data_IF_936525819201
#
_entry.id   IF_936525819201
#
_cell.length_a   1.000
_cell.length_b   1.000
_cell.length_c   1.000
_cell.angle_alpha   90.00
_cell.angle_beta   90.00
_cell.angle_gamma   90.00
#
_symmetry.space_group_name_H-M   'P 1'
#
loop_
_entity.id
_entity.type
_entity.pdbx_description
1 polymer ?
#
# COMPACT_ATOMS: atom_id res chain seq x y z
N UNK A 1 9.86 -7.00 5.79
CA UNK A 1 8.32 -7.26 6.70
C UNK A 1 9.29 -6.60 8.00
N UNK A 2 8.67 -6.10 9.17
CA UNK A 2 8.95 -6.22 10.31
C UNK A 2 8.06 -7.08 11.30
N UNK A 3 8.58 -7.32 12.16
CA UNK A 3 8.00 -8.40 13.22
C UNK A 3 8.86 -8.26 14.52
N UNK A 4 8.15 -8.70 15.52
CA UNK A 4 8.82 -8.43 16.39
C UNK A 4 9.22 -9.73 17.01
N UNK A 5 8.09 -10.74 16.87
CA UNK A 5 8.26 -12.46 17.75
C UNK A 5 9.49 -13.04 16.45
N UNK A 6 10.82 -13.14 16.66
CA UNK A 6 11.34 -13.85 16.19
C UNK A 6 10.85 -15.29 15.56
N UNK A 7 10.52 -15.81 16.35
CA UNK A 7 9.66 -17.44 15.47
C UNK A 7 8.88 -16.83 14.51
N UNK A 8 8.32 -16.00 14.57
CA UNK A 8 7.48 -15.43 13.36
C UNK A 8 7.74 -14.98 12.09
N UNK A 9 9.03 -14.41 12.17
CA UNK A 9 9.88 -14.00 11.19
C UNK A 9 10.64 -15.21 10.46
N UNK A 10 11.25 -16.63 11.14
CA UNK A 10 11.33 -17.35 10.89
C UNK A 10 10.81 -18.47 9.59
N UNK A 11 9.09 -18.02 10.55
CA UNK A 11 7.58 -18.55 9.73
C UNK A 11 8.02 -17.82 8.23
N UNK A 12 8.28 -16.44 8.72
CA UNK A 12 7.92 -16.21 7.26
C UNK A 12 8.65 -15.73 5.81
N UNK A 13 10.07 -16.10 6.29
CA UNK A 13 11.46 -17.06 5.74
C UNK A 13 11.33 -18.47 5.07
N UNK A 14 10.44 -19.01 5.93
CA UNK A 14 10.12 -20.71 5.67
C UNK A 14 8.94 -20.24 4.63
N UNK A 15 7.67 -19.51 4.54
CA UNK A 15 7.27 -19.46 3.69
C UNK A 15 7.54 -18.94 2.71
N UNK A 16 8.52 -17.81 2.43
CA UNK A 16 9.09 -16.99 1.33
C UNK A 16 9.54 -18.18 0.42
N UNK A 17 10.86 -19.35 1.07
CA UNK A 17 11.03 -20.03 0.79
C UNK A 17 10.06 -21.02 -0.07
N UNK A 18 9.24 -21.62 0.43
CA UNK A 18 8.13 -22.25 0.19
C UNK A 18 7.03 -22.00 -1.15
N UNK A 19 7.83 -20.77 -1.68
CA UNK A 19 6.74 -20.34 -3.06
C UNK A 19 8.02 -19.49 -3.34
N UNK A 20 8.72 -19.69 -3.13
CA UNK A 20 10.14 -19.37 -4.26
C UNK A 20 10.56 -17.97 -4.35
N UNK A 21 9.72 -17.07 -2.98
CA UNK A 21 9.54 -15.66 -3.07
C UNK A 21 11.49 -15.25 -2.98
N UNK A 22 12.02 -14.47 -3.66
CA UNK A 22 13.48 -14.20 -2.95
C UNK A 22 13.20 -12.67 -2.42
N UNK A 23 12.64 -12.05 -3.36
CA UNK A 23 12.74 -10.47 -3.44
C UNK A 23 12.12 -9.69 -2.00
N UNK A 24 12.15 -10.38 -0.83
CA UNK A 24 12.16 -10.62 0.71
C UNK A 24 13.25 -10.11 1.54
N UNK A 25 12.83 -9.03 2.45
CA UNK A 25 13.86 -9.28 3.66
C UNK A 25 12.93 -9.11 5.04
N UNK A 26 13.17 -9.46 5.91
CA UNK A 26 12.48 -10.13 7.50
C UNK A 26 13.41 -9.00 8.26
N UNK A 27 13.32 -8.08 9.11
CA UNK A 27 13.77 -7.77 10.55
C UNK A 27 13.33 -7.97 11.85
N UNK A 28 13.99 -8.59 12.92
CA UNK A 28 13.29 -8.88 13.62
C UNK A 28 13.33 -7.73 14.66
N UNK A 29 12.39 -7.18 15.44
CA UNK A 29 12.20 -6.16 16.69
C UNK A 29 11.01 -5.57 16.24
N UNK A 30 11.07 -4.18 17.36
CA UNK A 30 9.76 -3.56 17.96
C UNK A 30 10.26 -2.66 16.67
N UNK A 31 8.66 -2.19 15.93
CA UNK A 31 8.81 -1.57 14.95
C UNK A 31 8.90 0.26 15.51
N UNK A 32 8.98 0.28 16.64
CA UNK A 32 8.90 1.73 16.73
C UNK A 32 10.79 2.01 16.90
N UNK A 33 11.05 1.11 17.38
CA UNK A 33 13.01 0.72 17.11
C UNK A 33 13.44 0.77 15.60
N UNK A 34 12.82 -0.41 15.00
CA UNK A 34 13.61 -1.10 13.82
C UNK A 34 13.43 -0.13 12.74
N UNK A 35 11.82 0.78 12.71
CA UNK A 35 11.43 1.30 11.35
C UNK A 35 12.07 2.15 10.67
N UNK A 36 13.10 3.00 11.48
CA UNK A 36 14.25 3.90 10.97
C UNK A 36 15.10 2.90 9.98
N UNK A 37 15.38 2.14 10.37
CA UNK A 37 17.13 0.97 9.83
C UNK A 37 15.91 0.34 8.53
N UNK A 38 14.78 0.16 8.69
CA UNK A 38 14.09 -0.50 7.63
C UNK A 38 13.66 0.49 6.64
N UNK A 39 13.47 1.75 6.54
CA UNK A 39 13.26 2.98 6.02
C UNK A 39 15.12 3.68 4.73
N UNK A 40 15.87 3.44 5.97
CA UNK A 40 17.22 3.43 5.34
C UNK A 40 17.57 2.66 4.32
N UNK A 41 17.29 1.40 4.73
CA UNK A 41 17.62 -0.12 3.81
C UNK A 41 16.85 0.25 2.65
N UNK A 42 15.35 0.21 2.53
CA UNK A 42 14.59 0.48 1.51
C UNK A 42 15.10 1.94 0.53
N UNK A 43 15.05 2.79 1.34
CA UNK A 43 15.79 3.68 0.53
C UNK A 43 17.26 3.68 -0.17
N UNK A 44 17.93 2.91 0.20
CA UNK A 44 19.23 2.28 -0.26
C UNK A 44 18.71 1.31 -1.24
N UNK A 45 17.93 0.35 -1.61
CA UNK A 45 18.06 -0.44 -2.11
C UNK A 45 17.06 -0.26 -3.36
N UNK A 46 16.00 0.72 -3.35
CA UNK A 46 15.39 1.19 -4.51
C UNK A 46 15.01 2.68 -5.00
N UNK A 47 15.00 3.32 -5.99
CA UNK A 47 14.73 4.69 -6.37
C UNK A 47 13.19 4.92 -6.35
N UNK A 48 12.47 4.22 -6.32
CA UNK A 48 11.06 4.74 -6.41
C UNK A 48 10.03 5.08 -5.45
N UNK A 49 8.88 4.99 -5.48
CA UNK A 49 7.72 5.18 -4.59
C UNK A 49 7.62 3.91 -3.77
N UNK A 50 7.33 4.05 -2.68
CA UNK A 50 7.02 3.01 -1.67
C UNK A 50 5.83 3.22 -0.76
N UNK A 51 5.01 1.92 -1.03
CA UNK A 51 4.03 1.95 0.00
C UNK A 51 4.37 0.81 1.46
N UNK A 52 4.04 1.59 2.15
CA UNK A 52 4.04 1.02 3.56
C UNK A 52 2.35 0.42 3.71
N UNK A 53 2.84 -0.76 4.35
CA UNK A 53 1.41 -1.43 4.75
C UNK A 53 1.34 -1.76 6.48
N UNK A 54 0.61 -1.33 7.11
CA UNK A 54 0.61 -1.44 8.37
C UNK A 54 -0.68 -2.07 8.76
N UNK A 55 -0.43 -2.91 9.79
CA UNK A 55 -1.32 -4.00 10.82
C UNK A 55 -1.10 -4.01 11.78
N UNK A 56 -1.43 -3.21 12.96
CA UNK A 56 -0.88 -2.15 14.15
C UNK A 56 -2.27 -2.99 15.23
N UNK A 57 -1.55 -3.48 16.32
CA UNK A 57 -2.48 -4.24 17.48
C UNK A 57 -3.44 -3.04 17.89
N UNK A 58 -4.63 -3.63 18.60
CA UNK A 58 -6.26 -2.99 18.67
C UNK A 58 -5.55 -1.39 19.42
N UNK A 59 -4.33 -1.07 19.71
CA UNK A 59 -3.83 0.28 20.42
C UNK A 59 -3.43 1.42 19.43
N UNK A 60 -3.42 0.31 17.97
CA UNK A 60 -3.06 1.56 16.76
C UNK A 60 -1.56 1.17 16.53
N UNK A 61 -0.97 2.63 15.89
CA UNK A 61 0.70 2.62 15.48
C UNK A 61 1.35 3.02 16.64
N UNK A 62 2.80 2.96 16.90
CA UNK A 62 3.29 4.38 17.88
C UNK A 62 3.65 5.81 16.98
N UNK A 63 3.70 6.35 17.98
CA UNK A 63 4.26 7.85 17.02
C UNK A 63 5.52 7.86 16.67
N UNK A 64 5.90 7.19 16.82
CA UNK A 64 7.11 7.14 16.14
C UNK A 64 7.41 6.57 15.09
N UNK A 65 6.50 4.88 14.63
CA UNK A 65 6.43 5.08 13.53
C UNK A 65 5.31 5.85 12.29
N UNK A 66 4.49 6.38 12.98
CA UNK A 66 3.68 7.20 12.38
C UNK A 66 5.16 8.89 11.69
N UNK A 67 5.56 8.86 12.68
CA UNK A 67 6.51 9.73 12.02
C UNK A 67 7.52 9.77 11.27
N UNK A 68 8.00 8.28 11.45
CA UNK A 68 9.42 7.48 10.59
C UNK A 68 8.39 7.71 8.98
N UNK A 69 7.24 7.17 9.18
CA UNK A 69 6.66 7.04 7.43
C UNK A 69 6.52 8.05 7.14
N UNK A 70 5.93 9.13 7.97
CA UNK A 70 5.35 10.80 7.83
C UNK A 70 6.92 11.55 7.04
N UNK A 71 8.20 11.39 7.67
CA UNK A 71 9.50 12.08 7.06
C UNK A 71 9.92 11.34 6.15
N UNK A 72 9.58 10.13 5.84
CA UNK A 72 10.31 9.57 4.53
C UNK A 72 9.20 9.86 3.14
N UNK A 73 9.62 10.62 2.58
CA UNK A 73 9.33 11.48 1.35
C UNK A 73 9.20 10.66 0.31
N UNK A 74 9.81 9.24 0.20
CA UNK A 74 9.28 8.31 -0.50
C UNK A 74 7.98 7.44 -0.41
N UNK A 75 7.63 7.31 0.74
CA UNK A 75 6.83 6.59 1.54
C UNK A 75 4.82 7.62 0.81
N UNK A 76 4.97 7.36 -0.53
CA UNK A 76 3.59 8.40 -1.06
C UNK A 76 2.38 7.38 -1.26
N UNK A 77 1.99 6.18 -0.01
CA UNK A 77 1.02 4.87 -0.24
C UNK A 77 1.62 4.87 1.25
N UNK A 78 0.09 4.55 2.36
CA UNK A 78 0.15 3.98 3.45
C UNK A 78 -1.22 3.34 3.64
N UNK A 79 -1.11 1.66 3.05
CA UNK A 79 -2.14 0.96 3.38
C UNK A 79 -2.13 0.30 4.96
N UNK A 80 -3.42 0.77 5.33
CA UNK A 80 -3.43 0.76 7.51
C UNK A 80 -4.23 -0.28 7.00
N UNK A 81 -4.18 -1.16 7.58
CA UNK A 81 -5.35 -2.53 8.32
C UNK A 81 -5.56 -2.50 9.80
N UNK A 82 -6.79 -2.24 10.28
CA UNK A 82 -7.63 -2.26 11.86
C UNK A 82 -8.49 -2.91 11.93
N UNK A 83 -8.42 -3.74 13.13
CA UNK A 83 -9.14 -4.41 14.06
C UNK A 83 -9.79 -3.53 14.50
N UNK A 84 -9.40 -2.14 14.72
CA UNK A 84 -10.29 -0.82 16.04
C UNK A 84 -10.38 0.10 15.22
N UNK A 85 -11.63 0.59 15.03
CA UNK A 85 -11.86 1.92 14.08
C UNK A 85 -11.28 3.21 14.78
N UNK A 86 -11.29 3.07 16.19
CA UNK A 86 -11.03 4.45 16.80
C UNK A 86 -9.55 4.31 16.61
N UNK A 87 -8.90 3.43 16.86
CA UNK A 87 -7.13 3.75 17.15
C UNK A 87 -6.61 3.91 15.54
N UNK A 88 -7.27 3.44 14.45
CA UNK A 88 -6.90 4.42 13.16
C UNK A 88 -7.12 5.41 13.03
N UNK A 89 -8.38 6.04 13.42
CA UNK A 89 -9.08 7.30 13.51
C UNK A 89 -7.79 8.63 14.11
N UNK A 90 -7.25 8.03 15.04
CA UNK A 90 -6.65 9.20 15.72
C UNK A 90 -4.92 8.84 14.96
N UNK A 91 -4.89 7.69 14.39
CA UNK A 91 -3.02 7.95 13.53
C UNK A 91 -3.52 8.48 12.30
N UNK A 92 -4.44 7.89 11.58
CA UNK A 92 -5.07 8.51 10.56
C UNK A 92 -5.27 10.22 10.49
N UNK A 93 -5.21 10.87 11.98
CA UNK A 93 -5.16 12.59 12.17
C UNK A 93 -3.46 12.73 12.49
N UNK A 94 -2.72 11.57 12.79
CA UNK A 94 -1.81 12.35 12.61
C UNK A 94 -1.21 12.29 11.27
N UNK A 95 -1.65 11.43 10.55
CA UNK A 95 -0.99 11.19 9.36
C UNK A 95 -1.45 12.22 8.16
N UNK A 96 -2.78 12.99 8.56
CA UNK A 96 -3.20 14.08 7.72
C UNK A 96 -2.92 15.62 8.35
N UNK A 97 -2.30 15.52 9.40
CA UNK A 97 -2.24 16.96 10.21
C UNK A 97 -0.84 17.54 9.15
N UNK A 98 -1.19 18.92 9.46
CA UNK A 98 0.13 19.77 8.75
C UNK A 98 1.50 19.28 9.50
N UNK A 99 2.15 20.27 8.39
CA UNK A 99 3.74 20.14 9.27
C UNK A 99 3.62 20.40 10.76
N UNK A 100 4.59 20.06 11.20
CA UNK A 100 4.71 20.94 12.68
C UNK A 100 6.43 20.77 12.98
N UNK A 101 7.10 21.45 13.75
CA UNK A 101 8.29 21.28 14.33
C UNK A 101 8.47 19.94 14.90
N UNK A 102 7.43 18.95 14.97
CA UNK A 102 7.56 17.30 15.35
C UNK A 102 7.40 16.41 13.95
N UNK A 103 6.86 16.95 13.08
CA UNK A 103 6.49 16.30 11.78
C UNK A 103 6.55 17.00 10.55
N UNK A 104 8.16 16.64 9.74
CA UNK A 104 8.21 17.69 9.14
C UNK A 104 7.84 17.13 7.64
N UNK A 105 7.51 16.18 7.45
CA UNK A 105 6.62 15.47 6.26
C UNK A 105 5.52 16.81 5.93
N UNK A 106 5.36 15.76 4.47
CA UNK A 106 4.24 16.59 3.60
C UNK A 106 2.76 15.47 4.04
N UNK A 107 1.96 15.98 4.60
CA UNK A 107 0.73 15.29 4.97
C UNK A 107 0.25 14.27 3.67
N UNK A 108 -0.35 13.24 4.66
CA UNK A 108 -0.82 12.66 3.88
C UNK A 108 -2.52 12.51 3.76
N UNK A 109 -3.44 12.31 2.45
CA UNK A 109 -4.92 12.21 2.17
C UNK A 109 -5.68 10.68 2.73
N UNK A 110 -7.25 10.82 3.11
CA UNK A 110 -7.41 9.77 3.38
C UNK A 110 -8.22 9.45 1.78
N UNK A 111 -7.95 8.54 0.97
CA UNK A 111 -8.34 8.40 -0.36
C UNK A 111 -9.71 7.62 -0.48
N UNK A 112 -9.39 6.14 0.51
CA UNK A 112 -10.77 5.14 0.60
C UNK A 112 -10.44 4.41 1.83
N UNK A 113 -11.29 4.15 2.02
CA UNK A 113 -11.97 3.07 3.22
C UNK A 113 -12.25 1.98 2.89
N UNK A 114 -12.76 0.63 3.56
CA UNK A 114 -13.00 -0.36 3.27
C UNK A 114 -13.46 -1.13 4.56
N UNK A 115 -14.80 -2.02 4.94
CA UNK A 115 -14.86 -2.34 5.77
C UNK A 115 -14.85 -3.79 5.64
N UNK A 116 -14.44 -4.82 6.07
CA UNK A 116 -14.60 -5.92 5.70
C UNK A 116 -14.63 -6.86 7.22
N UNK A 117 -16.16 -7.83 6.53
CA UNK A 117 -16.75 -8.30 8.13
C UNK A 117 -15.83 -9.86 7.92
N UNK A 118 -15.18 -9.87 8.77
CA UNK A 118 -14.49 -11.29 9.05
C UNK A 118 -14.83 -12.12 10.13
N UNK A 119 -15.94 -11.43 10.92
CA UNK A 119 -16.51 -12.27 12.34
C UNK A 119 -18.05 -11.93 12.38
N UNK A 120 -18.93 -12.23 11.12
CA UNK A 120 -20.17 -12.39 11.21
C UNK A 120 -20.85 -12.80 12.35
N UNK A 121 -22.18 -12.37 12.79
CA UNK A 121 -22.70 -12.21 14.18
C UNK A 121 -21.61 -11.67 15.32
N UNK A 122 -20.44 -10.90 15.17
CA UNK A 122 -20.01 -10.40 16.33
C UNK A 122 -20.41 -8.69 15.73
N UNK A 123 -19.15 -7.61 16.66
CA UNK A 123 -19.46 -6.71 16.66
C UNK A 123 -18.09 -6.48 15.81
N UNK A 124 -17.10 -7.38 15.63
CA UNK A 124 -16.35 -6.59 15.11
C UNK A 124 -16.19 -7.25 13.64
N UNK A 125 -15.53 -6.01 13.00
CA UNK A 125 -14.94 -6.12 11.59
C UNK A 125 -13.66 -5.28 11.57
N UNK A 126 -12.82 -5.73 10.00
CA UNK A 126 -11.47 -5.36 10.03
C UNK A 126 -11.87 -4.13 9.08
N UNK A 127 -10.76 -3.20 9.09
CA UNK A 127 -10.98 -1.90 7.91
C UNK A 127 -9.83 -1.84 7.85
N UNK A 128 -10.15 -1.58 6.04
CA UNK A 128 -8.55 -1.14 5.22
C UNK A 128 -9.09 0.29 4.91
N UNK A 129 -7.63 1.07 5.09
CA UNK A 129 -7.80 2.64 4.97
C UNK A 129 -6.36 2.75 3.94
N UNK A 130 -6.49 3.48 2.33
CA UNK A 130 -5.62 4.23 1.66
C UNK A 130 -5.63 5.11 1.94
N UNK A 131 -4.47 5.85 2.35
CA UNK A 131 -3.87 7.21 2.80
C UNK A 131 -2.51 7.54 1.42
N UNK A 132 -2.95 8.26 0.59
CA UNK A 132 -2.18 8.54 -0.25
C UNK A 132 -1.23 10.49 -0.09
N UNK A 133 0.15 10.76 -0.45
CA UNK A 133 0.69 12.00 -0.64
C UNK A 133 0.13 12.33 -2.04
N UNK A 134 0.14 11.60 -2.89
CA UNK A 134 0.07 12.41 -4.29
C UNK A 134 -1.32 12.93 -5.25
N UNK A 135 -1.44 13.92 -6.01
CA UNK A 135 -2.11 13.98 -6.76
C UNK A 135 -2.25 12.66 -7.30
N UNK A 136 -3.59 12.06 -7.35
CA UNK A 136 -4.01 11.33 -9.02
C UNK A 136 -3.63 9.77 -7.70
N UNK A 137 -4.05 9.51 -6.55
CA UNK A 137 -4.60 8.55 -6.08
C UNK A 137 -5.51 7.32 -6.67
N UNK A 138 -4.71 6.55 -7.77
CA UNK A 138 -5.72 6.38 -8.82
C UNK A 138 -6.11 7.52 -9.60
N UNK A 139 -5.70 7.81 -10.52
CA UNK A 139 -6.12 8.89 -11.49
C UNK A 139 -7.13 7.82 -12.36
N UNK A 140 -8.43 8.22 -12.15
CA UNK A 140 -9.34 7.62 -13.04
C UNK A 140 -9.42 8.31 -14.61
N UNK A 141 -9.16 9.25 -14.32
CA UNK A 141 -8.70 9.65 -15.81
C UNK A 141 -7.92 8.90 -16.65
N UNK A 142 -6.54 8.80 -16.07
CA UNK A 142 -5.57 7.93 -16.73
C UNK A 142 -5.78 6.80 -16.68
N UNK A 143 -6.50 6.07 -15.76
CA UNK A 143 -6.77 4.77 -16.33
C UNK A 143 -8.16 4.43 -16.72
N UNK A 144 -9.22 5.19 -17.35
CA UNK A 144 -10.07 6.00 -18.32
C UNK A 144 -9.59 5.90 -19.88
N UNK A 145 -8.67 6.90 -20.03
CA UNK A 145 -8.12 6.94 -21.34
C UNK A 145 -7.40 5.76 -21.47
N UNK A 146 -6.71 4.67 -20.49
CA UNK A 146 -5.61 3.79 -21.22
C UNK A 146 -7.15 2.29 -21.86
N UNK A 147 -8.04 2.69 -20.68
CA UNK A 147 -9.29 1.47 -21.67
C UNK A 147 -9.81 2.13 -22.42
N UNK A 148 -9.81 3.21 -22.89
CA UNK A 148 -10.15 3.76 -24.16
C UNK A 148 -9.25 3.72 -24.99
N UNK A 149 -8.81 3.88 -25.12
CA UNK A 149 -7.12 3.24 -26.07
C UNK A 149 -7.37 2.03 -26.39
N UNK A 150 -7.12 0.47 -24.88
CA UNK A 150 -7.35 -0.76 -25.47
C UNK A 150 -8.88 -1.18 -26.51
N UNK A 151 -9.74 -0.36 -25.74
CA UNK A 151 -10.76 -0.06 -26.54
C UNK A 151 -10.53 -0.13 -28.17
N UNK A 152 -10.12 1.15 -28.78
CA UNK A 152 -10.03 1.46 -29.88
C UNK A 152 -9.12 0.85 -30.42
N UNK A 153 -7.85 -0.35 -30.11
CA UNK A 153 -7.26 -1.13 -30.73
C UNK A 153 -7.75 -1.94 -30.94
N UNK A 154 -8.59 -2.59 -30.28
CA UNK A 154 -9.05 -4.02 -30.10
C UNK A 154 -10.51 -3.85 -31.46
N UNK A 155 -10.71 -2.66 -31.60
CA UNK A 155 -11.60 -2.32 -32.80
C UNK A 155 -11.11 -2.07 -33.61
N UNK A 156 -10.06 -1.31 -34.20
CA UNK A 156 -9.21 -1.29 -35.78
C UNK A 156 -8.38 -3.02 -35.74
N UNK A 157 -7.89 -3.56 -34.77
CA UNK A 157 -7.49 -4.86 -35.11
C UNK A 157 -8.93 -5.85 -35.35
N UNK A 158 -10.05 -5.50 -35.15
CA UNK A 158 -10.73 -6.39 -35.60
C UNK A 158 -11.52 -6.02 -37.26
N UNK A 159 -11.53 -4.60 -37.28
CA UNK A 159 -11.64 -4.67 -38.90
C UNK A 159 -10.71 -4.95 -39.76
N UNK A 160 -9.23 -4.86 -39.82
CA UNK A 160 -7.98 -4.92 -39.93
C UNK A 160 -8.58 -6.66 -40.62
N UNK A 161 -8.61 -7.65 -39.85
CA UNK A 161 -9.09 -8.52 -39.96
C UNK A 161 -10.16 -9.12 -41.33
N UNK A 162 -11.39 -8.48 -40.92
CA UNK A 162 -12.58 -8.12 -41.28
C UNK A 162 -12.31 -7.96 -43.35
N UNK A 163 -11.17 -7.32 -43.17
CA UNK A 163 -11.02 -6.92 -44.26
C UNK A 163 -10.31 -7.52 -45.13
N UNK A 164 -9.02 -8.36 -44.64
CA UNK A 164 -8.58 -9.52 -45.00
C UNK A 164 -8.83 -10.87 -45.64
N UNK A 165 -10.02 -10.99 -45.04
CA UNK A 165 -11.17 -12.15 -45.03
C UNK A 165 -11.54 -11.68 -46.15
N UNK A 166 -12.36 -10.31 -46.63
CA UNK A 166 -13.12 -10.26 -47.38
C UNK A 166 -12.33 -10.00 -49.19
N UNK A 167 -10.35 -10.01 -48.99
CA UNK A 167 -10.12 -10.18 -50.12
C UNK A 167 -9.40 -11.57 -50.33
N UNK A 168 -9.64 -12.60 -49.48
CA UNK A 168 -9.25 -13.73 -49.62
C UNK A 168 -10.71 -14.75 -49.99
N UNK A 169 -11.62 -14.03 -50.07
CA UNK A 169 -12.79 -14.99 -50.85
C UNK A 169 -13.45 -14.24 -52.61
N UNK A 170 -12.32 -13.75 -52.84
CA UNK A 170 -13.01 -13.03 -54.54
C UNK A 170 -11.11 -13.79 -54.88
#
# INVERSE_FOLDING_TARGET
GLELVAAAVEDAKRNADLNGIRNVEYLVGDAKVTIKEAIKTVSSSTSGDVIAIVDPPRAGLDRRVVKALRNCARVKHVIYVSCNAKSMMEDVKRFVQPVTKQLNGAPFRAVKSRPFDLFPHTLHFEMLMLLSRQEGALDRDALKRKAEEAEGKKKRAKAAVAAAAIETSG
#
